data_IF_844651682969
#
_entry.id   IF_844651682969
#
_cell.length_a   1.000
_cell.length_b   1.000
_cell.length_c   1.000
_cell.angle_alpha   90.00
_cell.angle_beta   90.00
_cell.angle_gamma   90.00
#
_symmetry.space_group_name_H-M   'P 1'
#
loop_
_entity.id
_entity.type
_entity.pdbx_description
1 polymer ?
#
# COMPACT_ATOMS: atom_id res chain seq x y z
N UNK A 1 -9.16 4.24 -24.43
CA UNK A 1 -9.71 4.42 -22.84
C UNK A 1 -8.37 4.30 -22.14
N UNK A 2 -7.43 5.64 -21.30
CA UNK A 2 -7.19 5.98 -20.59
C UNK A 2 -6.91 3.92 -19.63
N UNK A 3 -5.88 3.37 -20.07
CA UNK A 3 -5.85 2.56 -18.71
C UNK A 3 -5.31 3.27 -17.33
N UNK A 4 -6.52 3.32 -16.48
CA UNK A 4 -5.70 3.85 -15.13
C UNK A 4 -5.17 2.54 -14.65
N UNK A 5 -3.70 2.64 -14.36
CA UNK A 5 -2.43 2.50 -14.05
C UNK A 5 -2.47 2.66 -12.83
N UNK A 6 -3.51 1.80 -11.98
CA UNK A 6 -3.05 1.86 -10.64
C UNK A 6 -1.47 1.52 -10.72
N UNK A 7 -1.17 2.61 -10.10
CA UNK A 7 0.71 2.53 -10.29
C UNK A 7 0.85 1.73 -8.88
N UNK A 8 1.53 0.40 -9.72
CA UNK A 8 1.53 -0.75 -9.18
C UNK A 8 2.93 -0.94 -8.58
N UNK A 9 4.09 -0.04 -8.53
CA UNK A 9 5.48 0.30 -9.16
C UNK A 9 6.04 0.48 -7.89
N UNK A 10 5.51 1.16 -6.91
CA UNK A 10 6.27 1.61 -5.92
C UNK A 10 5.66 1.28 -4.39
N UNK A 11 6.25 1.10 -3.62
CA UNK A 11 6.14 0.88 -1.60
C UNK A 11 5.02 2.01 -1.40
N UNK A 12 4.78 3.15 -2.05
CA UNK A 12 4.12 4.35 -1.52
C UNK A 12 2.21 4.46 -2.05
N UNK A 13 2.78 3.52 -3.66
CA UNK A 13 1.38 3.49 -3.82
C UNK A 13 0.99 2.06 -3.18
N UNK A 14 1.45 0.84 -3.13
CA UNK A 14 0.90 -0.35 -2.36
C UNK A 14 0.82 0.58 -0.47
N UNK A 15 1.23 1.23 -0.24
CA UNK A 15 0.69 1.59 1.26
C UNK A 15 -0.85 2.70 0.80
N UNK A 16 -0.88 3.38 0.11
CA UNK A 16 -1.86 4.24 -0.29
C UNK A 16 -3.14 3.52 -0.08
N UNK A 17 -3.18 2.21 -1.34
CA UNK A 17 -4.12 1.51 -1.41
C UNK A 17 -4.34 0.42 -0.17
N UNK A 18 -2.81 -0.37 0.55
CA UNK A 18 -3.61 -0.50 1.59
C UNK A 18 -4.27 -0.11 2.94
N UNK A 19 -4.15 1.11 3.02
CA UNK A 19 -4.69 2.30 4.25
C UNK A 19 -6.06 2.35 3.92
N UNK A 20 -6.24 2.85 2.28
CA UNK A 20 -7.52 3.08 1.66
C UNK A 20 -8.71 1.44 1.42
N UNK A 21 -7.86 0.56 2.12
CA UNK A 21 -8.87 -1.10 1.91
C UNK A 21 -9.66 -1.13 2.99
N UNK A 22 -9.03 -0.49 3.97
CA UNK A 22 -9.69 -0.92 5.38
C UNK A 22 -10.29 0.87 5.95
N UNK A 23 -9.62 2.01 5.51
CA UNK A 23 -10.73 3.30 6.15
C UNK A 23 -11.13 4.15 5.12
N UNK A 24 -11.53 2.89 3.56
CA UNK A 24 -11.95 3.91 2.88
C UNK A 24 -11.17 5.07 1.86
N UNK A 25 -11.99 5.25 0.47
CA UNK A 25 -10.90 6.38 -0.33
C UNK A 25 -11.65 7.99 0.00
N UNK A 26 -12.16 7.92 1.08
CA UNK A 26 -12.75 9.08 1.55
C UNK A 26 -11.11 9.77 2.41
N UNK A 27 -10.39 8.79 2.57
CA UNK A 27 -9.47 9.09 3.86
C UNK A 27 -8.36 9.30 3.41
N UNK A 28 -7.09 10.49 3.30
CA UNK A 28 -6.02 10.73 2.90
C UNK A 28 -5.36 9.72 3.26
N UNK A 29 -4.49 8.80 2.90
CA UNK A 29 -3.72 8.54 3.94
C UNK A 29 -2.28 8.91 4.25
N UNK A 30 -2.01 8.69 5.14
CA UNK A 30 -0.91 9.20 6.29
C UNK A 30 0.58 9.36 5.38
N UNK A 31 1.50 9.75 5.33
CA UNK A 31 3.27 9.65 4.77
C UNK A 31 3.04 7.88 4.93
N UNK A 32 3.82 7.88 3.92
CA UNK A 32 4.36 6.34 4.04
C UNK A 32 5.52 6.01 4.74
N UNK A 33 5.52 5.01 5.34
CA UNK A 33 7.31 5.15 6.11
C UNK A 33 8.14 4.85 5.17
N UNK A 34 9.60 4.54 5.30
CA UNK A 34 10.51 4.35 4.79
C UNK A 34 10.41 2.72 4.70
N UNK A 35 10.30 2.93 3.01
CA UNK A 35 10.36 1.04 2.14
C UNK A 35 11.68 0.19 3.07
N UNK A 36 10.97 -1.06 3.47
CA UNK A 36 11.90 -1.93 3.51
C UNK A 36 12.36 -2.57 2.50
N UNK A 37 13.38 -2.88 2.80
CA UNK A 37 14.31 -3.98 1.42
C UNK A 37 13.05 -5.02 1.28
N UNK A 38 13.11 -4.85 -0.03
CA UNK A 38 12.25 -6.59 -1.22
C UNK A 38 12.41 -7.52 -0.70
N UNK A 39 12.00 -8.38 0.52
CA UNK A 39 12.37 -10.13 0.13
C UNK A 39 12.36 -10.86 -1.15
N UNK A 40 12.75 -11.73 -1.29
CA UNK A 40 12.62 -12.51 -2.44
C UNK A 40 11.01 -13.17 -2.60
N UNK A 41 10.62 -13.00 -3.63
CA UNK A 41 9.11 -13.90 -4.24
C UNK A 41 7.99 -12.74 -3.61
N UNK A 42 8.18 -10.92 -3.25
CA UNK A 42 7.31 -9.94 -2.54
C UNK A 42 8.21 -8.79 -3.43
N UNK A 43 7.10 -8.02 -4.28
CA UNK A 43 7.27 -6.57 -4.76
C UNK A 43 6.92 -5.53 -3.74
N UNK A 44 7.84 -4.35 -4.02
CA UNK A 44 7.38 -3.11 -2.81
C UNK A 44 6.24 -2.63 -2.58
N UNK A 45 5.34 -2.91 -3.97
CA UNK A 45 3.59 -2.83 -3.74
C UNK A 45 3.23 -3.36 -2.74
N UNK A 46 3.49 -4.57 -3.22
CA UNK A 46 2.74 -5.47 -2.09
C UNK A 46 3.44 -5.67 -1.04
N UNK A 47 4.81 -4.88 -0.47
CA UNK A 47 4.74 -4.49 1.08
C UNK A 47 4.30 -3.23 1.56
N UNK A 48 3.96 -2.50 0.40
CA UNK A 48 3.17 -1.28 1.01
C UNK A 48 1.98 -1.65 0.85
N UNK A 49 1.20 -2.42 0.25
CA UNK A 49 -0.29 -2.44 0.69
C UNK A 49 0.14 -3.14 2.06
N UNK A 50 0.49 -4.40 2.58
CA UNK A 50 0.24 -4.78 4.19
C UNK A 50 1.26 -3.49 5.05
N UNK A 51 2.00 -3.28 4.43
CA UNK A 51 2.13 -1.84 5.46
C UNK A 51 0.90 -0.81 5.59
N UNK A 52 0.41 -0.17 5.18
CA UNK A 52 -1.50 0.67 4.56
C UNK A 52 -2.32 -0.04 5.49
N UNK A 53 -2.35 -1.44 5.31
CA UNK A 53 -3.15 -2.49 6.41
C UNK A 53 -3.05 -2.26 7.45
N UNK A 54 -1.71 -2.52 7.39
CA UNK A 54 -0.80 -2.73 9.42
C UNK A 54 -1.26 -0.98 10.19
N UNK A 55 -0.90 0.43 9.09
CA UNK A 55 -1.19 1.43 9.34
C UNK A 55 -2.88 1.55 10.15
N UNK A 56 -3.59 1.35 9.19
CA UNK A 56 -4.64 1.74 9.62
C UNK A 56 -5.09 0.72 10.18
N UNK A 57 -4.78 -0.13 10.96
CA UNK A 57 -5.41 -1.11 12.06
C UNK A 57 -5.85 -2.18 11.75
N UNK A 58 -5.82 -2.65 10.84
CA UNK A 58 -6.07 -4.24 9.54
C UNK A 58 -5.17 -5.10 10.49
N UNK A 59 -5.37 -6.73 10.34
CA UNK A 59 -4.57 -7.09 10.10
C UNK A 59 -4.78 -8.44 9.14
N UNK A 60 -2.92 -8.93 8.53
CA UNK A 60 -3.13 -10.26 7.89
C UNK A 60 -3.03 -11.02 8.72
N UNK A 61 -3.82 -12.04 8.62
CA UNK A 61 -3.61 -13.46 9.70
C UNK A 61 -3.36 -14.64 8.68
#
# INVERSE_FOLDING_TARGET
MPISRVPHGDFREGFAVGFQLIQGTAVAPPAAPAEPDAVAGTTRFLLGIRAGIEAAGGKLS
#
